data_IF_429996331055
#
_entry.id   IF_429996331055
#
_cell.length_a   1.000
_cell.length_b   1.000
_cell.length_c   1.000
_cell.angle_alpha   90.00
_cell.angle_beta   90.00
_cell.angle_gamma   90.00
#
_symmetry.space_group_name_H-M   'P 1'
#
loop_
_entity.id
_entity.type
_entity.pdbx_description
1 polymer ?
#
# COMPACT_ATOMS: atom_id res chain seq x y z
N UNK A 1 -49.40 35.64 -25.45
CA UNK A 1 -48.74 34.59 -24.36
C UNK A 1 -48.09 33.52 -24.93
N UNK A 2 -46.55 33.22 -24.67
CA UNK A 2 -45.62 32.38 -25.18
C UNK A 2 -45.28 32.40 -23.96
N UNK A 3 -45.26 31.34 -23.60
CA UNK A 3 -44.86 30.74 -22.59
C UNK A 3 -43.64 29.38 -22.82
N UNK A 4 -42.30 30.21 -23.04
CA UNK A 4 -41.33 29.22 -23.33
C UNK A 4 -40.81 28.49 -22.13
N UNK A 5 -41.38 27.23 -21.63
CA UNK A 5 -40.80 26.08 -21.04
C UNK A 5 -39.23 25.98 -21.01
N UNK A 6 -37.95 26.26 -20.58
CA UNK A 6 -36.74 25.61 -20.53
C UNK A 6 -36.97 24.58 -19.86
N UNK A 7 -36.52 23.51 -20.46
CA UNK A 7 -36.22 22.57 -19.63
C UNK A 7 -34.44 22.08 -19.13
N UNK A 8 -34.34 22.80 -17.95
CA UNK A 8 -33.07 22.31 -17.30
C UNK A 8 -32.75 20.91 -17.07
N UNK A 9 -31.69 20.54 -17.58
CA UNK A 9 -31.15 19.00 -17.54
C UNK A 9 -30.29 19.35 -16.88
N UNK A 10 -30.03 19.08 -15.20
CA UNK A 10 -29.68 18.84 -14.16
C UNK A 10 -28.81 17.70 -14.65
N UNK A 11 -27.45 17.86 -15.04
CA UNK A 11 -26.27 16.88 -15.05
C UNK A 11 -26.28 16.64 -13.00
N UNK A 12 -26.89 15.59 -12.85
CA UNK A 12 -26.31 14.82 -11.95
C UNK A 12 -25.12 14.08 -12.18
N UNK A 13 -24.00 15.48 -11.98
CA UNK A 13 -22.78 14.51 -11.67
C UNK A 13 -22.89 13.62 -10.36
N UNK A 14 -23.38 12.40 -10.58
CA UNK A 14 -22.82 11.61 -10.01
C UNK A 14 -21.49 11.28 -9.67
N UNK A 15 -20.93 11.95 -8.34
CA UNK A 15 -19.77 12.28 -8.02
C UNK A 15 -19.45 10.69 -7.47
N UNK A 16 -18.74 9.75 -8.70
CA UNK A 16 -17.83 9.08 -8.01
C UNK A 16 -17.21 8.88 -7.07
N UNK A 17 -17.59 9.25 -5.72
CA UNK A 17 -16.39 9.32 -4.53
C UNK A 17 -15.87 8.06 -5.25
N UNK A 18 -14.37 7.92 -5.57
CA UNK A 18 -13.51 6.85 -5.71
C UNK A 18 -13.25 6.57 -4.41
N UNK A 19 -13.93 5.36 -3.79
CA UNK A 19 -13.45 4.62 -2.48
C UNK A 19 -12.31 4.45 -2.96
N UNK A 20 -11.38 5.12 -2.72
CA UNK A 20 -10.21 4.73 -2.86
C UNK A 20 -9.71 3.66 -1.75
N UNK A 21 -9.45 2.33 -1.78
CA UNK A 21 -10.06 1.64 -0.47
C UNK A 21 -8.85 2.23 0.67
N UNK A 22 -8.99 2.22 1.92
CA UNK A 22 -8.35 2.52 2.92
C UNK A 22 -7.86 1.41 3.03
N UNK A 23 -6.11 1.74 3.03
CA UNK A 23 -5.08 0.78 3.69
C UNK A 23 -5.54 -0.03 5.37
N UNK A 24 -5.60 -1.30 4.94
CA UNK A 24 -6.24 -2.28 6.01
C UNK A 24 -5.01 -2.32 6.87
N UNK A 25 -5.08 -2.50 8.86
CA UNK A 25 -3.95 -2.55 9.72
C UNK A 25 -3.43 -1.82 9.26
N UNK A 26 -3.16 0.15 8.81
CA UNK A 26 -3.16 0.77 9.58
C UNK A 26 -1.62 1.47 8.60
N UNK A 27 -0.36 1.75 9.67
CA UNK A 27 1.05 2.03 9.08
C UNK A 27 1.52 0.99 8.26
N UNK A 28 0.86 -0.82 8.14
CA UNK A 28 1.67 -1.52 7.92
C UNK A 28 1.11 -2.44 6.73
N UNK A 29 0.76 -1.64 5.59
CA UNK A 29 -0.05 -1.90 4.73
C UNK A 29 1.05 -1.36 3.74
N UNK A 30 1.28 -2.15 2.62
CA UNK A 30 1.68 -1.95 1.29
C UNK A 30 0.85 -0.65 0.65
N UNK A 31 1.22 0.13 0.25
CA UNK A 31 0.62 1.32 0.19
C UNK A 31 1.05 1.46 -1.58
N UNK A 32 1.95 1.21 -2.01
CA UNK A 32 2.30 1.34 -3.19
C UNK A 32 3.83 0.06 -4.51
N UNK A 33 3.32 0.15 -5.03
CA UNK A 33 4.81 -0.66 -5.51
C UNK A 33 5.36 -0.12 -6.52
N UNK A 34 6.69 0.17 -6.61
CA UNK A 34 7.71 0.79 -7.98
C UNK A 34 6.99 0.33 -8.66
N UNK A 35 6.68 1.89 -9.91
CA UNK A 35 5.80 1.82 -10.71
C UNK A 35 4.67 1.72 -11.14
N UNK A 36 4.07 1.47 -9.87
CA UNK A 36 2.72 1.64 -9.94
C UNK A 36 2.26 2.55 -8.93
N UNK A 37 0.18 3.02 -9.30
CA UNK A 37 -0.30 3.83 -8.00
C UNK A 37 -0.75 3.68 -6.79
N UNK A 38 -0.75 4.57 -5.98
CA UNK A 38 -0.96 3.63 -5.11
C UNK A 38 -2.17 2.72 -5.31
N UNK A 39 -1.96 1.96 -4.27
CA UNK A 39 -2.94 0.84 -4.20
C UNK A 39 -4.36 1.14 -2.91
N UNK A 40 -4.01 1.91 -2.21
CA UNK A 40 -5.00 2.19 -1.41
C UNK A 40 -4.61 3.06 -0.29
N UNK A 41 -5.47 4.34 0.09
CA UNK A 41 -5.41 5.56 1.34
C UNK A 41 -4.52 4.99 2.31
N UNK A 42 -3.58 5.36 2.94
CA UNK A 42 -3.09 5.22 4.32
C UNK A 42 -3.66 6.47 5.01
N UNK A 43 -4.43 5.38 6.16
CA UNK A 43 -5.35 5.95 7.15
C UNK A 43 -4.19 7.29 7.63
N UNK A 44 -4.88 8.40 8.34
CA UNK A 44 -4.29 8.76 9.49
C UNK A 44 -3.24 8.22 10.49
N UNK A 45 -2.48 8.65 11.19
CA UNK A 45 -0.70 9.95 10.53
C UNK A 45 -0.14 9.53 9.40
N UNK A 46 -0.61 8.67 8.69
CA UNK A 46 0.52 8.11 7.48
C UNK A 46 -0.05 8.19 6.31
N UNK A 47 0.84 8.18 5.40
CA UNK A 47 0.80 8.94 4.08
C UNK A 47 1.24 8.04 3.14
N UNK A 48 1.15 7.73 1.73
CA UNK A 48 1.92 6.41 0.66
C UNK A 48 3.11 7.83 0.50
N UNK A 49 4.42 7.72 1.34
CA UNK A 49 5.12 8.42 1.04
C UNK A 49 6.50 7.54 0.08
N UNK A 50 6.35 8.12 -1.23
CA UNK A 50 7.56 7.01 -1.78
C UNK A 50 8.79 7.14 -2.01
N UNK A 51 9.13 7.05 -0.50
CA UNK A 51 10.64 7.59 -0.61
C UNK A 51 11.36 6.80 0.36
N UNK A 52 12.79 6.71 -0.06
CA UNK A 52 13.71 5.54 1.23
C UNK A 52 13.48 5.20 2.34
N UNK A 53 12.85 6.44 3.25
CA UNK A 53 12.47 5.54 4.70
C UNK A 53 11.33 4.86 4.75
N UNK A 54 10.36 4.81 3.67
CA UNK A 54 8.99 3.90 3.28
C UNK A 54 9.66 2.44 2.73
N UNK A 55 10.77 2.83 1.90
CA UNK A 55 10.96 1.85 0.77
C UNK A 55 11.36 0.15 1.54
N UNK A 56 11.04 -0.34 0.73
CA UNK A 56 11.89 -1.73 0.89
C UNK A 56 11.80 -3.13 -0.32
N UNK A 57 12.72 -3.81 -0.18
CA UNK A 57 12.25 -4.83 -1.53
C UNK A 57 12.44 -6.26 -1.30
N UNK A 58 11.78 -6.81 -2.08
CA UNK A 58 11.54 -8.59 -1.73
C UNK A 58 11.65 -9.06 -2.86
N UNK A 59 13.02 -9.80 -2.68
CA UNK A 59 13.63 -11.13 -4.01
C UNK A 59 12.29 -12.04 -3.94
N UNK A 60 11.70 -12.31 -4.97
CA UNK A 60 11.20 -13.30 -5.20
C UNK A 60 11.52 -14.05 -6.53
N UNK A 61 11.00 -15.25 -6.42
CA UNK A 61 11.95 -16.78 -7.00
C UNK A 61 12.96 -16.04 -7.95
N UNK A 62 12.65 -15.04 -8.98
CA UNK A 62 13.78 -14.65 -10.44
C UNK A 62 13.62 -13.15 -10.32
N UNK A 63 12.99 -12.58 -9.59
CA UNK A 63 13.01 -10.98 -9.33
C UNK A 63 13.15 -9.86 -8.13
N UNK A 64 14.06 -9.17 -8.34
CA UNK A 64 13.46 -8.08 -7.15
C UNK A 64 12.63 -6.97 -7.21
N UNK A 65 11.05 -6.67 -6.17
CA UNK A 65 10.50 -5.92 -6.58
C UNK A 65 10.22 -4.92 -5.29
N UNK A 66 10.41 -3.67 -5.66
CA UNK A 66 10.37 -2.57 -4.76
C UNK A 66 8.89 -2.41 -4.29
N UNK A 67 8.69 -2.13 -2.68
CA UNK A 67 7.55 -1.84 -2.67
C UNK A 67 7.43 -0.73 -1.31
N UNK A 68 6.24 0.12 -1.49
CA UNK A 68 6.27 1.75 0.03
C UNK A 68 5.45 0.89 0.67
N UNK A 69 5.77 1.29 2.28
CA UNK A 69 4.32 1.39 2.98
C UNK A 69 4.01 2.47 3.48
N UNK A 70 2.80 2.57 4.13
CA UNK A 70 2.07 3.56 4.77
C UNK A 70 3.12 4.37 6.15
N UNK A 71 3.72 3.19 6.99
CA UNK A 71 4.62 3.82 7.85
C UNK A 71 6.45 3.93 7.87
N UNK A 72 6.62 4.57 8.22
CA UNK A 72 8.51 4.26 7.66
C UNK A 72 8.86 2.90 8.07
N UNK A 73 10.02 2.03 7.66
CA UNK A 73 10.46 1.07 7.46
C UNK A 73 11.45 0.34 9.19
N UNK A 74 11.57 1.62 9.39
CA UNK A 74 12.41 1.66 10.96
C UNK A 74 11.66 1.96 11.81
N UNK A 75 10.05 2.24 11.75
CA UNK A 75 8.90 2.11 12.83
C UNK A 75 8.50 0.25 13.44
N UNK A 76 8.76 -0.46 12.04
CA UNK A 76 8.28 -1.44 12.43
C UNK A 76 9.32 -2.28 13.27
N UNK A 77 8.92 -3.64 14.27
CA UNK A 77 9.96 -4.11 14.75
C UNK A 77 10.87 -4.81 14.22
N UNK A 78 11.84 -5.28 14.67
CA UNK A 78 12.57 -6.50 13.79
C UNK A 78 11.49 -7.59 14.22
N UNK A 79 11.92 -8.46 12.72
CA UNK A 79 11.55 -9.76 12.83
C UNK A 79 12.18 -10.88 13.96
N UNK A 80 11.77 -11.72 14.82
CA UNK A 80 12.20 -13.02 15.12
C UNK A 80 12.17 -13.90 14.02
N UNK A 81 13.09 -14.91 14.62
CA UNK A 81 13.96 -15.91 13.40
C UNK A 81 13.60 -16.40 13.01
N UNK A 82 11.65 -16.99 13.10
CA UNK A 82 11.00 -17.31 12.45
C UNK A 82 9.53 -16.55 11.73
N UNK A 83 9.20 -15.50 12.42
CA UNK A 83 8.20 -15.51 11.62
C UNK A 83 7.71 -14.83 10.37
N UNK A 84 6.96 -14.94 9.45
CA UNK A 84 6.74 -13.96 8.40
C UNK A 84 7.04 -12.52 8.45
N UNK A 85 7.92 -11.96 7.68
CA UNK A 85 8.28 -10.76 7.30
C UNK A 85 7.22 -9.76 6.76
N UNK A 86 6.21 -10.27 6.04
CA UNK A 86 4.91 -10.13 5.14
C UNK A 86 3.62 -10.57 5.17
N UNK A 87 2.51 -10.60 5.65
CA UNK A 87 1.21 -11.11 5.44
C UNK A 87 0.28 -10.66 4.43
N UNK A 88 -0.60 -11.32 4.47
CA UNK A 88 -1.46 -11.05 3.07
C UNK A 88 -1.41 -10.79 1.66
N UNK A 89 -0.89 -12.02 1.74
CA UNK A 89 -0.57 -11.87 0.39
C UNK A 89 0.57 -10.94 -0.37
N UNK A 90 1.57 -10.38 0.56
CA UNK A 90 2.21 -9.51 -0.12
C UNK A 90 1.68 -7.87 0.14
N UNK A 91 0.45 -8.01 1.04
CA UNK A 91 -0.28 -6.71 1.30
C UNK A 91 0.25 -5.95 2.63
N UNK A 92 0.89 -6.77 3.65
CA UNK A 92 1.15 -5.83 5.04
C UNK A 92 2.79 -6.25 4.97
N UNK A 93 3.39 -5.45 5.54
CA UNK A 93 4.70 -5.61 5.58
C UNK A 93 4.64 -5.90 7.80
N UNK A 94 4.69 -7.10 8.38
CA UNK A 94 4.30 -7.52 9.63
C UNK A 94 5.68 -6.74 10.22
N UNK A 95 6.89 -7.04 10.39
CA UNK A 95 8.25 -6.87 11.05
C UNK A 95 9.43 -6.50 10.16
N UNK A 96 10.21 -5.66 10.34
CA UNK A 96 11.82 -5.11 9.70
C UNK A 96 12.62 -6.06 9.64
N UNK A 97 13.05 -6.63 8.48
CA UNK A 97 14.98 -7.16 8.72
C UNK A 97 15.70 -6.17 8.56
N UNK A 98 16.43 -6.87 9.57
CA UNK A 98 18.22 -6.32 9.98
C UNK A 98 18.72 -5.90 9.17
N UNK A 99 19.17 -6.56 7.84
CA UNK A 99 19.46 -6.14 6.69
C UNK A 99 18.65 -5.48 5.83
N UNK A 100 16.94 -5.60 6.22
CA UNK A 100 16.38 -4.84 4.93
C UNK A 100 16.08 -5.69 3.98
N UNK A 101 16.38 -7.07 3.68
CA UNK A 101 16.64 -7.44 3.00
C UNK A 101 15.42 -8.31 3.04
N UNK A 102 14.22 -8.63 2.31
CA UNK A 102 13.08 -9.64 2.59
C UNK A 102 13.36 -10.67 0.97
N UNK A 103 12.75 -12.33 0.99
CA UNK A 103 13.30 -13.13 0.05
C UNK A 103 11.80 -14.04 0.32
N UNK A 104 11.87 -14.52 -0.76
CA UNK A 104 10.72 -15.55 -0.46
C UNK A 104 11.00 -16.80 -0.21
N UNK A 105 10.81 -17.57 1.79
CA UNK A 105 11.54 -18.73 1.41
C UNK A 105 9.82 -19.99 1.51
N UNK A 106 9.60 -20.90 2.26
CA UNK A 106 8.67 -21.74 2.17
C UNK A 106 7.68 -21.26 2.31
N UNK A 107 7.14 -20.42 0.70
CA UNK A 107 5.80 -20.26 0.73
C UNK A 107 5.38 -18.69 1.45
N UNK A 108 6.19 -18.53 2.14
CA UNK A 108 6.28 -17.02 3.03
C UNK A 108 7.40 -16.14 2.88
N UNK A 109 7.07 -14.72 3.02
CA UNK A 109 8.63 -13.62 2.72
C UNK A 109 9.03 -13.49 3.76
N UNK A 110 10.40 -13.80 3.79
CA UNK A 110 10.98 -14.08 5.70
C UNK A 110 12.39 -13.28 5.63
N UNK A 111 12.96 -12.88 6.29
CA UNK A 111 13.94 -11.85 6.15
C UNK A 111 15.44 -12.96 5.53
N UNK A 112 15.90 -12.41 4.62
CA UNK A 112 17.17 -13.30 4.02
C UNK A 112 18.88 -13.22 4.19
#
# INVERSE_FOLDING_TARGET
>A
MMLFMFAAIIFTMASTTVIEDMCENGGQSVCAWKGMGEMCICPDPYSCVQSDAYKAEVTLVNRTETFYTCQQISDFSLCAASDPAMQGQLQQLNCRCSNGIYVLGVGAIVCG
#
